data_IF_093110465527
#
_entry.id   IF_093110465527
#
_cell.length_a   1.000
_cell.length_b   1.000
_cell.length_c   1.000
_cell.angle_alpha   90.00
_cell.angle_beta   90.00
_cell.angle_gamma   90.00
#
_symmetry.space_group_name_H-M   'P 1'
#
loop_
_entity.id
_entity.type
_entity.pdbx_description
1 polymer ?
#
# COMPACT_ATOMS: atom_id res chain seq x y z
N UNK A 1 10.37 36.21 -13.52
CA UNK A 1 10.71 34.78 -14.65
C UNK A 1 10.73 34.03 -13.23
N UNK A 2 9.71 33.14 -13.40
CA UNK A 2 9.76 31.63 -12.04
C UNK A 2 10.97 31.33 -12.61
N UNK A 3 12.15 30.90 -12.00
CA UNK A 3 13.13 29.56 -11.85
C UNK A 3 12.58 28.81 -12.02
N UNK A 4 12.47 27.30 -13.00
CA UNK A 4 11.55 26.35 -13.34
C UNK A 4 11.60 25.92 -12.04
N UNK A 5 12.57 26.02 -10.71
CA UNK A 5 13.22 25.07 -10.21
C UNK A 5 11.85 24.52 -9.26
N UNK A 6 11.41 23.53 -9.05
CA UNK A 6 10.64 22.69 -8.15
C UNK A 6 10.45 22.52 -6.63
N UNK A 7 9.90 23.41 -5.83
CA UNK A 7 9.69 23.88 -4.63
C UNK A 7 9.96 22.70 -3.94
N UNK A 8 11.11 22.61 -2.63
CA UNK A 8 11.27 21.17 -2.46
C UNK A 8 10.31 20.56 -1.67
N UNK A 9 10.01 19.66 -1.91
CA UNK A 9 8.77 18.89 -0.83
C UNK A 9 8.86 17.77 -0.08
N UNK A 10 8.36 18.47 1.15
CA UNK A 10 8.58 17.57 2.54
C UNK A 10 8.20 16.36 2.55
N UNK A 11 6.93 15.89 1.40
CA UNK A 11 6.26 14.26 1.96
C UNK A 11 5.76 13.90 0.39
N UNK A 12 6.22 13.28 0.06
CA UNK A 12 6.01 12.66 -0.81
C UNK A 12 4.87 10.84 -0.67
N UNK A 13 3.54 10.71 -1.16
CA UNK A 13 2.80 9.81 -0.81
C UNK A 13 2.37 9.02 -2.02
N UNK A 14 2.84 7.85 -2.58
CA UNK A 14 3.18 6.64 -3.27
C UNK A 14 1.95 6.12 -3.21
N UNK A 15 0.90 5.93 -4.37
CA UNK A 15 -0.20 4.94 -3.85
C UNK A 15 -0.36 4.10 -5.02
N UNK A 16 0.88 3.73 -5.64
CA UNK A 16 0.74 2.69 -7.12
C UNK A 16 0.52 1.17 -6.75
N UNK A 17 0.43 1.07 -5.73
CA UNK A 17 0.03 -0.34 -5.24
C UNK A 17 1.33 -1.19 -4.68
N UNK A 18 1.24 -2.33 -3.79
CA UNK A 18 2.34 -3.07 -3.84
C UNK A 18 3.23 -3.64 -4.90
N UNK A 19 4.49 -3.50 -4.74
CA UNK A 19 5.80 -3.59 -6.22
C UNK A 19 6.09 -2.10 -6.31
N UNK A 20 4.88 -1.87 -6.96
CA UNK A 20 4.84 -1.16 -8.26
C UNK A 20 5.27 0.31 -7.57
N UNK A 21 4.95 0.68 -6.35
CA UNK A 21 5.30 1.80 -5.39
C UNK A 21 6.62 1.76 -5.17
N UNK A 22 7.14 1.38 -4.88
CA UNK A 22 8.70 0.64 -4.02
C UNK A 22 9.45 0.85 -5.46
N UNK A 23 9.15 0.29 -6.58
CA UNK A 23 10.23 0.44 -7.43
C UNK A 23 10.07 1.86 -8.16
N UNK A 24 8.78 2.46 -8.17
CA UNK A 24 8.85 3.67 -8.61
C UNK A 24 9.31 4.87 -7.99
N UNK A 25 9.59 4.67 -6.35
CA UNK A 25 10.38 5.82 -5.25
C UNK A 25 11.37 5.29 -5.61
N UNK A 26 11.84 3.54 -6.05
CA UNK A 26 13.36 3.72 -6.00
C UNK A 26 14.30 4.26 -7.20
N UNK A 27 13.39 4.24 -8.39
CA UNK A 27 13.92 4.63 -9.84
C UNK A 27 13.29 6.44 -9.69
N UNK A 28 12.81 7.10 -8.61
CA UNK A 28 12.36 8.61 -9.16
C UNK A 28 13.16 9.29 -7.74
N UNK A 29 13.44 8.95 -6.94
CA UNK A 29 13.82 9.72 -5.76
C UNK A 29 14.85 10.32 -5.92
N UNK A 30 15.84 10.09 -6.56
CA UNK A 30 16.95 11.07 -6.79
C UNK A 30 16.97 12.25 -8.08
N UNK A 31 15.49 12.60 -8.60
CA UNK A 31 14.96 13.11 -9.16
C UNK A 31 13.97 14.11 -9.20
N UNK A 32 13.75 13.89 -7.79
CA UNK A 32 12.93 14.73 -7.06
C UNK A 32 13.06 15.05 -5.71
N UNK A 33 13.05 16.49 -5.60
CA UNK A 33 13.66 17.09 -4.31
C UNK A 33 12.93 17.09 -3.52
N UNK A 34 12.65 15.77 -2.72
CA UNK A 34 11.50 15.50 -1.58
C UNK A 34 12.87 14.78 -0.44
N UNK A 35 12.34 15.49 1.10
CA UNK A 35 12.91 14.81 2.10
C UNK A 35 12.33 13.48 2.49
N UNK A 36 10.93 12.85 2.37
CA UNK A 36 10.99 11.69 2.50
C UNK A 36 9.52 11.35 1.68
N UNK A 37 9.75 10.25 0.95
CA UNK A 37 8.78 9.51 0.12
C UNK A 37 7.85 7.48 0.82
N UNK A 38 6.90 7.93 0.83
CA UNK A 38 5.89 7.04 1.65
C UNK A 38 5.28 5.90 0.74
N UNK A 39 5.33 4.91 0.06
CA UNK A 39 4.41 4.12 -0.10
C UNK A 39 3.20 3.81 0.52
N UNK A 40 2.30 4.60 0.05
CA UNK A 40 0.94 4.47 0.98
C UNK A 40 0.01 3.09 0.38
N UNK A 41 -0.08 2.39 -0.58
CA UNK A 41 -0.75 1.50 -0.59
C UNK A 41 -1.84 2.25 -1.73
N UNK A 42 -3.06 1.09 -1.11
CA UNK A 42 -4.72 1.41 -0.85
C UNK A 42 -5.15 2.28 0.29
N UNK A 43 -4.18 3.09 1.03
CA UNK A 43 -4.63 3.94 1.91
C UNK A 43 -5.88 4.82 1.51
N UNK A 44 -5.46 5.34 0.27
CA UNK A 44 -6.36 6.57 -0.48
C UNK A 44 -7.97 6.02 -0.66
N UNK A 45 -7.30 4.50 -1.13
CA UNK A 45 -8.73 4.14 -1.80
C UNK A 45 -9.97 4.43 -0.45
N UNK A 46 -9.53 4.53 0.99
CA UNK A 46 -10.51 4.41 2.26
C UNK A 46 -10.74 6.11 2.34
N UNK A 47 -9.48 6.78 2.60
CA UNK A 47 -9.73 8.67 2.45
C UNK A 47 -10.65 8.58 1.48
N UNK A 48 -10.87 8.73 0.43
CA UNK A 48 -11.57 9.36 -0.47
C UNK A 48 -12.86 8.38 -0.84
N UNK A 49 -13.15 7.92 0.27
CA UNK A 49 -14.41 6.38 0.29
C UNK A 49 -14.79 5.62 -0.89
N UNK A 50 -13.95 5.93 -1.70
CA UNK A 50 -13.96 4.91 -3.45
C UNK A 50 -14.00 4.00 -2.99
N UNK A 51 -13.71 2.95 -1.34
CA UNK A 51 -13.92 1.65 -1.01
C UNK A 51 -14.33 1.78 0.53
N UNK A 52 -15.12 1.04 0.42
CA UNK A 52 -16.22 1.18 1.95
C UNK A 52 -15.00 0.38 3.20
N UNK A 53 -15.19 0.90 4.06
CA UNK A 53 -14.35 0.56 4.73
C UNK A 53 -14.52 -0.48 5.61
N UNK A 54 -14.01 -1.80 6.13
CA UNK A 54 -14.71 -2.59 7.18
C UNK A 54 -15.11 -2.25 8.59
N UNK A 55 -16.57 -2.60 8.83
CA UNK A 55 -17.05 -2.36 9.88
C UNK A 55 -16.22 -2.85 11.44
N UNK A 56 -16.26 -1.86 12.48
CA UNK A 56 -15.43 -0.98 13.17
C UNK A 56 -15.43 -2.72 14.07
N UNK A 57 -15.98 -3.68 14.32
CA UNK A 57 -15.86 -5.30 14.92
C UNK A 57 -15.10 -5.72 13.77
N UNK A 58 -15.47 -5.91 12.83
CA UNK A 58 -14.32 -6.55 11.76
C UNK A 58 -12.89 -5.79 11.41
N UNK A 59 -12.76 -4.80 12.46
CA UNK A 59 -11.68 -4.35 12.19
C UNK A 59 -10.96 -4.52 13.63
N UNK A 60 -11.41 -4.47 14.82
CA UNK A 60 -10.82 -4.74 15.84
C UNK A 60 -10.77 -6.35 16.11
N UNK A 61 -11.42 -7.06 15.37
CA UNK A 61 -11.23 -8.68 15.10
C UNK A 61 -9.87 -8.92 14.09
N UNK A 62 -9.27 -8.32 13.15
CA UNK A 62 -8.24 -8.12 12.43
C UNK A 62 -8.60 -8.80 11.35
N UNK A 63 -9.95 -8.43 10.82
CA UNK A 63 -10.35 -9.46 9.92
C UNK A 63 -10.59 -8.60 8.62
N UNK A 64 -10.17 -6.93 9.06
CA UNK A 64 -10.08 -6.22 7.47
C UNK A 64 -9.80 -6.43 6.22
N UNK A 65 -8.72 -7.65 6.28
CA UNK A 65 -8.28 -8.07 5.33
C UNK A 65 -9.26 -8.78 4.67
N UNK A 66 -9.33 -9.71 5.57
CA UNK A 66 -10.40 -10.86 4.64
C UNK A 66 -11.80 -9.74 4.44
N UNK A 67 -12.56 -8.75 4.78
CA UNK A 67 -13.39 -8.15 4.66
C UNK A 67 -13.05 -7.56 2.80
N UNK A 68 -11.57 -7.16 3.20
CA UNK A 68 -10.95 -6.27 1.58
C UNK A 68 -11.27 -7.34 0.39
N UNK A 69 -10.93 -9.06 0.67
CA UNK A 69 -10.63 -9.81 0.12
C UNK A 69 -12.13 -9.63 -0.52
N UNK A 70 -13.20 -9.94 0.44
CA UNK A 70 -14.53 -10.31 -0.29
C UNK A 70 -15.11 -9.09 -1.17
N UNK A 71 -14.72 -7.99 -1.50
CA UNK A 71 -15.08 -6.86 -2.08
C UNK A 71 -14.34 -6.96 -3.16
N UNK A 72 -12.96 -6.81 -3.54
CA UNK A 72 -11.84 -6.84 -3.93
C UNK A 72 -11.19 -7.88 -4.37
N UNK A 73 -11.99 -9.33 -5.06
CA UNK A 73 -11.35 -10.60 -5.24
C UNK A 73 -10.46 -11.07 -6.01
N UNK A 74 -10.17 -9.74 -6.41
CA UNK A 74 -8.84 -9.77 -7.29
C UNK A 74 -7.49 -9.98 -6.44
N UNK A 75 -7.61 -9.29 -5.45
CA UNK A 75 -6.33 -9.33 -4.34
C UNK A 75 -6.07 -10.92 -3.89
N UNK A 76 -7.03 -11.71 -4.12
CA UNK A 76 -6.80 -13.24 -3.82
C UNK A 76 -5.03 -13.44 -4.11
N UNK A 77 -4.63 -13.43 -5.31
CA UNK A 77 -3.58 -13.97 -5.90
C UNK A 77 -2.15 -13.47 -4.59
N UNK A 78 -2.29 -12.41 -3.83
CA UNK A 78 -1.46 -11.84 -3.16
C UNK A 78 -1.66 -12.62 -1.93
N UNK A 79 -2.54 -13.04 -1.45
CA UNK A 79 -3.37 -14.01 0.22
C UNK A 79 -2.46 -14.98 -0.12
N UNK A 80 -2.18 -15.63 -1.43
CA UNK A 80 -1.77 -17.16 -1.83
C UNK A 80 -0.16 -17.09 -0.48
N UNK A 81 0.11 -15.57 -0.57
CA UNK A 81 1.84 -15.61 0.23
C UNK A 81 1.56 -15.84 1.60
N UNK A 82 0.44 -15.91 2.28
CA UNK A 82 0.15 -16.16 3.85
C UNK A 82 -0.01 -17.66 3.68
N UNK A 83 -0.73 -18.48 2.89
CA UNK A 83 -0.56 -20.24 2.79
C UNK A 83 0.73 -20.32 2.95
N UNK A 84 1.70 -19.91 1.35
CA UNK A 84 3.13 -20.03 1.59
C UNK A 84 3.68 -20.34 2.87
N UNK A 85 3.12 -19.10 3.50
CA UNK A 85 3.99 -18.58 4.99
C UNK A 85 3.41 -19.46 6.11
N UNK A 86 2.22 -19.90 6.28
CA UNK A 86 2.09 -21.08 6.99
C UNK A 86 2.28 -22.62 7.12
N UNK A 87 2.83 -22.58 5.37
CA UNK A 87 3.46 -24.00 5.38
C UNK A 87 4.78 -24.13 5.64
N UNK A 88 5.51 -23.18 5.58
CA UNK A 88 7.07 -22.78 5.98
C UNK A 88 7.01 -23.06 7.82
N UNK A 89 6.18 -22.16 7.81
CA UNK A 89 6.05 -22.27 9.60
C UNK A 89 5.85 -23.65 10.08
N UNK A 90 5.12 -24.37 9.61
CA UNK A 90 4.58 -26.06 9.69
C UNK A 90 6.09 -26.77 9.17
N UNK A 91 6.84 -26.29 8.38
CA UNK A 91 7.86 -27.40 7.90
C UNK A 91 9.17 -26.86 8.89
N UNK A 92 8.93 -25.64 9.41
CA UNK A 92 10.27 -25.15 9.93
C UNK A 92 10.46 -25.48 11.94
N UNK A 93 8.76 -26.16 12.36
CA UNK A 93 9.32 -26.53 13.15
C UNK A 93 9.39 -27.99 13.67
#
# INVERSE_FOLDING_TARGET
MEDGSLKPVDLLFVAFGHIKQEKWIDNNLDKIPVRVAIGVGGAFDYLSASVPRAPKVLRKLGFEWLFRLMIQPWRLKRQLALLKYLWLLTRAG
#
